data_IF_164483154198
#
_entry.id   IF_164483154198
#
_cell.length_a   1.000
_cell.length_b   1.000
_cell.length_c   1.000
_cell.angle_alpha   90.00
_cell.angle_beta   90.00
_cell.angle_gamma   90.00
#
_symmetry.space_group_name_H-M   'P 1'
#
loop_
_entity.id
_entity.type
_entity.pdbx_description
1 polymer ?
#
# COMPACT_ATOMS: atom_id res chain seq x y z
N UNK A 1 2.33 -6.50 9.73
CA UNK A 1 2.85 -4.69 10.24
C UNK A 1 1.79 -4.50 11.00
N UNK A 2 0.80 -4.69 10.83
CA UNK A 2 -0.25 -4.55 11.96
C UNK A 2 0.06 -5.24 13.76
N UNK A 3 0.26 -6.10 13.47
CA UNK A 3 1.12 -6.75 14.85
C UNK A 3 2.32 -7.07 14.91
N UNK A 4 3.56 -5.90 13.99
CA UNK A 4 4.55 -5.51 14.79
C UNK A 4 4.93 -4.15 15.43
N UNK A 5 4.20 -3.34 14.96
CA UNK A 5 3.96 -1.80 14.74
C UNK A 5 2.72 -1.13 15.28
N UNK A 6 1.55 -2.14 16.12
CA UNK A 6 0.93 -1.39 16.91
C UNK A 6 1.07 -1.92 18.40
N UNK A 7 0.48 -0.54 19.33
CA UNK A 7 0.64 -0.96 20.74
C UNK A 7 2.15 -0.80 21.07
N UNK A 8 2.76 0.27 20.81
CA UNK A 8 3.79 1.17 21.11
C UNK A 8 3.71 2.34 21.67
N UNK A 9 2.63 3.14 21.88
CA UNK A 9 2.40 4.44 21.77
C UNK A 9 2.71 5.22 20.85
N UNK A 10 2.73 5.16 19.51
CA UNK A 10 2.48 6.07 18.11
C UNK A 10 1.24 6.04 17.92
N UNK A 11 0.54 6.69 18.15
CA UNK A 11 -1.08 7.10 18.56
C UNK A 11 -1.42 6.88 16.63
N UNK A 12 -0.67 7.59 15.85
CA UNK A 12 -0.98 7.41 14.52
C UNK A 12 -1.02 6.04 13.86
N UNK A 13 -0.27 4.77 14.37
CA UNK A 13 -0.21 3.75 13.97
C UNK A 13 -1.31 2.68 15.05
N UNK A 14 -1.39 3.42 16.56
CA UNK A 14 -2.21 2.62 17.07
C UNK A 14 -3.55 2.63 16.87
N UNK A 15 -4.09 3.88 16.30
CA UNK A 15 -5.35 4.12 16.32
C UNK A 15 -5.64 3.82 14.63
N UNK A 16 -5.14 3.46 13.68
CA UNK A 16 -5.07 3.01 12.63
C UNK A 16 -5.73 1.54 12.23
N UNK A 17 -6.23 1.39 11.35
CA UNK A 17 -7.13 0.21 10.77
C UNK A 17 -6.58 -0.68 9.88
N UNK A 18 -5.27 0.29 9.10
CA UNK A 18 -4.32 -0.68 8.16
C UNK A 18 -3.06 -0.01 8.48
N UNK A 19 -2.25 -0.68 8.61
CA UNK A 19 -0.35 0.11 8.27
C UNK A 19 0.13 -0.82 6.99
N UNK A 20 0.66 -0.31 5.94
CA UNK A 20 1.16 -1.03 5.17
C UNK A 20 2.29 -0.24 4.68
N UNK A 21 3.44 -0.85 3.54
CA UNK A 21 4.51 0.32 3.45
C UNK A 21 4.97 -0.83 2.07
N UNK A 22 6.12 -0.22 1.67
CA UNK A 22 7.33 -0.60 0.58
C UNK A 22 8.37 -0.42 0.73
N UNK A 23 9.42 -1.28 0.44
CA UNK A 23 10.54 -1.33 0.63
C UNK A 23 11.20 -0.49 -0.86
N UNK A 24 11.89 0.33 -0.70
CA UNK A 24 12.45 1.12 -1.94
C UNK A 24 14.04 0.37 -1.72
N UNK A 25 14.33 -0.57 -2.76
CA UNK A 25 15.68 -1.14 -3.16
C UNK A 25 16.89 0.02 -2.96
N UNK A 26 17.99 -0.29 -2.12
CA UNK A 26 19.18 1.15 -2.72
C UNK A 26 18.71 2.56 -2.41
N UNK A 27 17.49 2.83 -1.66
CA UNK A 27 17.42 4.09 -1.36
C UNK A 27 17.60 5.11 -0.21
N UNK A 28 18.34 4.48 0.54
CA UNK A 28 18.73 4.25 2.50
C UNK A 28 19.58 5.99 1.82
N UNK A 29 20.00 6.18 0.86
CA UNK A 29 21.06 7.45 1.01
C UNK A 29 20.03 8.59 0.57
N UNK A 30 18.60 8.44 0.71
CA UNK A 30 17.55 9.78 0.30
C UNK A 30 18.39 11.27 1.48
N UNK A 31 18.14 12.03 0.63
CA UNK A 31 18.11 13.53 1.44
C UNK A 31 17.02 13.36 2.14
N UNK A 32 17.73 14.21 3.60
CA UNK A 32 16.22 14.82 4.07
C UNK A 32 15.45 15.74 3.14
N UNK A 33 15.78 16.30 2.20
CA UNK A 33 14.90 17.05 1.13
C UNK A 33 14.27 16.33 0.46
N UNK A 34 14.58 14.84 -0.29
CA UNK A 34 14.19 14.09 -0.69
C UNK A 34 12.91 13.68 -0.14
N UNK A 35 13.13 13.26 1.39
CA UNK A 35 11.95 12.11 2.11
C UNK A 35 11.22 12.91 2.68
N UNK A 36 11.16 14.46 2.78
CA UNK A 36 10.39 15.58 2.73
C UNK A 36 9.46 15.41 1.54
N UNK A 37 10.03 15.69 0.28
CA UNK A 37 8.83 15.82 -0.69
C UNK A 37 8.38 14.65 -0.89
N UNK A 38 8.58 13.35 -0.96
CA UNK A 38 7.83 11.89 -0.51
C UNK A 38 6.66 12.04 0.59
N UNK A 39 6.94 13.14 1.49
CA UNK A 39 5.84 13.26 2.43
C UNK A 39 4.87 14.41 2.05
N UNK A 40 5.19 15.27 1.32
CA UNK A 40 4.21 16.49 0.58
C UNK A 40 3.56 15.88 -0.85
N UNK A 41 3.83 14.73 -1.14
CA UNK A 41 3.63 14.08 -2.46
C UNK A 41 2.58 12.97 -2.10
N UNK A 42 2.99 12.22 -0.92
CA UNK A 42 1.58 11.88 -0.36
C UNK A 42 0.15 12.41 0.31
N UNK A 43 0.93 13.42 0.66
CA UNK A 43 -0.57 14.66 1.46
C UNK A 43 -1.13 15.22 0.22
N UNK A 44 -0.71 15.29 -0.99
CA UNK A 44 -1.42 16.45 -2.16
C UNK A 44 -2.92 15.47 -2.17
N UNK A 45 -4.13 16.24 -2.65
CA UNK A 45 -5.32 15.89 -2.61
C UNK A 45 -5.61 14.52 -3.20
N UNK A 46 -4.75 14.36 -4.29
CA UNK A 46 -5.15 13.12 -5.37
C UNK A 46 -4.57 11.69 -4.49
N UNK A 47 -3.35 11.84 -3.86
CA UNK A 47 -2.82 10.81 -2.69
C UNK A 47 -4.07 10.69 -1.38
N UNK A 48 -3.72 11.93 -0.47
CA UNK A 48 -4.84 11.83 0.32
C UNK A 48 -4.09 11.24 1.61
N UNK A 49 -2.74 10.77 1.87
CA UNK A 49 -2.35 10.41 3.16
C UNK A 49 -2.09 11.56 3.95
N UNK A 50 -2.15 10.93 5.20
CA UNK A 50 -2.26 11.71 6.82
C UNK A 50 -0.56 12.00 6.75
N UNK A 51 0.54 11.42 6.45
CA UNK A 51 1.49 11.57 6.36
C UNK A 51 2.39 10.34 5.99
N UNK A 52 3.83 10.12 6.03
CA UNK A 52 4.36 9.33 5.68
C UNK A 52 5.42 9.24 6.84
N UNK A 53 5.52 7.82 7.26
CA UNK A 53 6.68 6.96 8.21
C UNK A 53 7.96 6.43 7.07
N UNK A 54 9.18 6.86 7.37
CA UNK A 54 10.50 6.22 6.85
C UNK A 54 11.10 5.46 7.82
N UNK A 55 11.67 4.67 7.48
CA UNK A 55 13.11 3.78 8.32
C UNK A 55 14.57 3.24 6.92
N UNK A 56 15.36 3.70 7.47
CA UNK A 56 16.64 3.44 6.84
C UNK A 56 17.17 2.01 7.38
N UNK A 57 17.85 1.07 6.03
CA UNK A 57 18.49 0.30 7.01
C UNK A 57 20.09 0.29 6.72
N UNK A 58 20.45 0.91 7.73
CA UNK A 58 22.55 1.80 7.89
C UNK A 58 23.11 0.69 7.48
N UNK A 59 24.41 0.66 6.86
CA UNK A 59 25.17 -0.49 6.74
C UNK A 59 25.58 -1.40 7.25
N UNK A 60 25.77 -0.88 8.56
CA UNK A 60 25.54 -2.06 9.74
C UNK A 60 24.79 -2.84 10.30
N UNK A 61 23.77 -2.46 9.22
CA UNK A 61 21.94 -3.59 9.46
C UNK A 61 20.90 -3.03 10.58
N UNK A 62 21.50 -1.80 11.05
CA UNK A 62 20.87 -1.02 12.04
C UNK A 62 19.77 -0.52 11.29
N UNK A 63 18.19 -0.34 11.96
CA UNK A 63 17.40 0.70 11.59
C UNK A 63 17.13 2.30 11.88
N UNK A 64 17.13 3.09 11.81
CA UNK A 64 16.80 4.12 11.93
C UNK A 64 15.20 4.86 11.51
N UNK A 65 14.82 5.10 12.09
CA UNK A 65 13.19 5.53 11.64
C UNK A 65 12.72 7.01 11.87
N UNK A 66 12.14 7.45 10.95
CA UNK A 66 11.05 9.09 11.36
C UNK A 66 10.58 8.95 13.04
N UNK A 67 10.66 7.71 13.49
CA UNK A 67 9.40 7.73 14.78
C UNK A 67 10.36 6.61 15.79
N UNK A 68 11.89 6.84 15.55
CA UNK A 68 12.66 5.61 16.26
C UNK A 68 11.87 6.36 18.25
N UNK A 69 11.62 7.38 18.54
CA UNK A 69 11.65 6.91 19.75
C UNK A 69 10.09 6.79 20.55
N UNK A 70 9.41 5.79 19.65
CA UNK A 70 8.43 5.19 19.97
C UNK A 70 8.43 3.76 19.76
N UNK A 71 9.67 3.06 18.90
CA UNK A 71 10.15 1.78 18.90
C UNK A 71 11.34 1.30 19.07
N UNK A 72 11.71 0.29 20.15
CA UNK A 72 12.87 -0.33 19.97
C UNK A 72 13.18 -0.91 19.03
N UNK A 73 14.71 -1.62 19.01
CA UNK A 73 15.77 -1.63 18.01
C UNK A 73 14.90 -2.89 17.48
N UNK A 74 14.61 -3.95 18.65
CA UNK A 74 13.96 -5.49 18.26
C UNK A 74 13.01 -5.27 17.25
N UNK A 75 11.79 -4.22 17.96
CA UNK A 75 10.22 -3.87 16.49
C UNK A 75 10.79 -3.78 15.57
N UNK A 76 11.94 -2.78 15.22
CA UNK A 76 12.69 -1.76 14.03
C UNK A 76 13.53 -2.93 13.44
N UNK A 77 14.04 -4.14 13.74
CA UNK A 77 14.63 -5.02 13.00
C UNK A 77 13.43 -6.45 12.65
N UNK A 78 12.60 -6.10 13.51
CA UNK A 78 11.15 -7.00 13.27
C UNK A 78 10.24 -6.65 11.59
N UNK A 79 10.13 -5.41 11.67
CA UNK A 79 9.70 -4.52 10.75
C UNK A 79 10.33 -5.05 9.19
N UNK A 80 11.87 -4.49 9.35
CA UNK A 80 13.04 -4.90 8.35
C UNK A 80 13.11 -6.18 8.11
N UNK A 81 12.74 -7.18 8.49
CA UNK A 81 12.60 -8.89 8.29
C UNK A 81 11.57 -8.79 7.77
N UNK A 82 10.17 -8.22 8.04
CA UNK A 82 9.04 -8.47 7.40
C UNK A 82 8.70 -8.15 5.99
N UNK A 83 9.53 -7.11 5.88
CA UNK A 83 9.89 -6.37 4.27
C UNK A 83 11.00 -6.95 3.60
N UNK A 84 12.10 -8.19 4.11
CA UNK A 84 13.10 -8.31 3.59
C UNK A 84 14.07 -7.49 3.11
N UNK A 85 13.89 -6.31 4.12
CA UNK A 85 14.95 -5.35 3.50
C UNK A 85 16.23 -5.75 3.98
N UNK A 86 17.62 -5.09 2.74
CA UNK A 86 18.80 -5.33 3.21
C UNK A 86 19.32 -3.74 3.81
N UNK A 87 20.51 -3.82 4.16
CA UNK A 87 21.58 -2.36 4.05
C UNK A 87 21.75 -1.80 3.22
N UNK A 88 21.41 -0.43 3.09
CA UNK A 88 20.86 0.26 1.53
C UNK A 88 19.56 0.69 1.54
N UNK A 89 18.90 0.05 2.09
CA UNK A 89 17.03 0.06 1.91
C UNK A 89 16.51 0.78 2.61
N UNK A 90 15.62 1.58 1.94
CA UNK A 90 14.31 2.34 2.70
C UNK A 90 13.34 1.76 2.60
N UNK A 91 12.50 1.65 3.95
CA UNK A 91 11.16 1.24 3.87
C UNK A 91 9.99 2.62 4.38
N UNK A 92 9.37 2.60 3.62
CA UNK A 92 8.32 3.84 3.23
C UNK A 92 6.64 3.16 3.57
N UNK A 93 6.17 4.30 5.17
CA UNK A 93 4.69 3.35 5.52
C UNK A 93 4.27 4.47 5.40
N UNK A 94 2.50 3.58 5.08
CA UNK A 94 1.68 4.60 5.42
C UNK A 94 1.02 4.26 6.49
N UNK A 95 -0.73 4.74 6.56
CA UNK A 95 -1.40 4.43 7.37
C UNK A 95 -2.45 5.16 7.91
N UNK A 96 -3.58 3.92 7.70
CA UNK A 96 -5.14 5.08 7.91
C UNK A 96 -6.10 3.90 8.20
N UNK A 97 -7.72 4.93 8.02
CA UNK A 97 -8.67 4.13 9.06
C UNK A 97 -9.38 3.04 7.73
N UNK A 98 -9.28 3.20 6.56
CA UNK A 98 -9.73 2.65 5.43
C UNK A 98 -8.52 2.06 4.66
N UNK A 99 -8.37 0.82 4.51
CA UNK A 99 -7.88 -0.54 4.09
C UNK A 99 -7.88 -0.29 2.27
N UNK A 100 -8.32 0.34 2.11
CA UNK A 100 -8.48 0.37 0.59
C UNK A 100 -8.17 1.28 0.18
N UNK A 101 -8.39 2.79 0.83
CA UNK A 101 -7.61 4.09 0.16
C UNK A 101 -6.61 3.50 1.03
N UNK A 102 -5.93 3.22 1.96
CA UNK A 102 -4.58 3.38 2.05
C UNK A 102 -3.81 2.35 1.18
N UNK A 103 -4.51 1.26 0.94
CA UNK A 103 -3.82 0.61 -0.35
C UNK A 103 -3.55 1.21 -1.78
N UNK A 104 -4.44 1.76 -1.69
CA UNK A 104 -4.36 3.01 -3.31
C UNK A 104 -3.21 4.23 -3.39
N UNK A 105 -3.60 4.74 -1.62
CA UNK A 105 -2.52 5.39 -1.22
C UNK A 105 -1.03 4.68 -1.63
N UNK A 106 -1.25 3.99 -1.10
CA UNK A 106 0.60 3.00 -1.50
C UNK A 106 1.12 2.96 -3.10
N UNK A 107 0.01 2.52 -3.43
CA UNK A 107 -0.18 2.28 -5.16
C UNK A 107 0.90 3.50 -5.74
N UNK A 108 -0.10 4.84 -5.12
CA UNK A 108 0.80 6.15 -5.85
C UNK A 108 2.16 6.38 -5.35
N UNK A 109 2.11 5.71 -3.96
CA UNK A 109 3.45 5.86 -3.49
C UNK A 109 4.59 5.13 -4.32
N UNK A 110 4.44 3.67 -4.51
CA UNK A 110 4.88 2.59 -5.44
C UNK A 110 5.51 3.35 -6.30
N UNK A 111 4.28 3.99 -7.30
CA UNK A 111 4.38 4.51 -8.82
C UNK A 111 5.50 5.45 -8.42
N UNK A 112 5.30 6.61 -7.79
CA UNK A 112 6.23 7.30 -7.97
C UNK A 112 7.93 7.17 -7.45
N UNK A 113 7.65 6.18 -6.31
CA UNK A 113 9.36 5.60 -5.86
C UNK A 113 9.90 4.60 -7.16
N UNK A 114 9.16 3.97 -8.19
CA UNK A 114 9.28 3.44 -9.62
C UNK A 114 9.85 4.52 -10.15
N UNK A 115 9.58 5.59 -10.51
CA UNK A 115 9.91 6.63 -11.62
C UNK A 115 11.13 7.35 -11.09
N UNK A 116 10.86 7.68 -9.95
CA UNK A 116 12.15 8.00 -8.80
C UNK A 116 13.74 6.98 -8.98
N UNK A 117 13.33 6.14 -9.25
CA UNK A 117 14.38 5.01 -8.81
C UNK A 117 15.00 4.28 -10.33
N UNK A 118 14.17 4.71 -11.65
CA UNK A 118 14.19 4.46 -12.99
C UNK A 118 13.47 2.71 -12.99
N UNK A 119 12.60 2.22 -12.21
CA UNK A 119 12.47 0.69 -12.50
C UNK A 119 11.48 0.70 -13.28
N UNK A 120 10.72 2.03 -14.07
CA UNK A 120 9.37 1.68 -15.29
C UNK A 120 10.26 1.80 -16.37
N UNK A 121 10.69 0.63 -16.93
CA UNK A 121 10.61 0.19 -18.22
C UNK A 121 9.82 0.15 -19.05
N UNK A 122 9.69 1.39 -20.56
CA UNK A 122 8.31 1.95 -20.88
C UNK A 122 8.45 0.56 -22.42
N UNK A 123 9.43 0.25 -23.15
CA UNK A 123 10.18 -1.17 -23.69
C UNK A 123 10.38 -2.54 -23.03
N UNK A 124 9.74 -2.78 -21.74
CA UNK A 124 9.60 -3.67 -21.31
C UNK A 124 8.39 -4.39 -21.20
N UNK A 125 7.77 -5.36 -21.38
CA UNK A 125 6.42 -5.99 -21.37
C UNK A 125 6.45 -7.33 -20.44
N UNK A 126 5.43 -7.00 -19.38
CA UNK A 126 5.97 -8.24 -18.56
C UNK A 126 4.45 -9.02 -18.42
N UNK A 127 4.12 -10.11 -18.57
CA UNK A 127 3.00 -11.15 -18.37
C UNK A 127 2.64 -11.23 -16.76
N UNK A 128 1.66 -10.54 -15.99
CA UNK A 128 1.06 -11.48 -14.88
C UNK A 128 -0.39 -11.42 -14.86
N UNK A 129 -0.91 -12.17 -13.50
CA UNK A 129 -1.91 -12.38 -13.67
C UNK A 129 -2.63 -11.54 -12.70
N UNK A 130 -3.93 -10.78 -12.69
CA UNK A 130 -4.58 -10.39 -11.28
C UNK A 130 -5.45 -11.18 -11.20
N UNK A 131 -5.73 -11.66 -9.97
CA UNK A 131 -6.27 -12.66 -9.14
C UNK A 131 -6.83 -12.39 -7.79
N UNK A 132 -8.13 -12.47 -7.49
CA UNK A 132 -8.96 -11.69 -6.32
C UNK A 132 -9.74 -10.23 -7.20
N UNK A 133 -9.61 -10.22 -7.92
CA UNK A 133 -10.31 -8.65 -8.55
C UNK A 133 -11.34 -8.02 -7.67
N UNK A 134 -12.01 -7.39 -7.30
CA UNK A 134 -13.14 -6.30 -6.69
C UNK A 134 -13.99 -6.71 -7.75
N UNK A 135 -15.21 -6.80 -7.37
CA UNK A 135 -16.51 -6.90 -8.59
C UNK A 135 -16.90 -5.69 -8.61
N UNK A 136 -17.14 -4.94 -6.96
CA UNK A 136 -17.54 -3.52 -6.74
C UNK A 136 -16.73 -2.60 -6.27
N UNK A 137 -16.84 -1.36 -6.12
CA UNK A 137 -16.63 -0.28 -5.20
C UNK A 137 -17.47 0.41 -4.52
N UNK A 138 -17.74 0.66 -3.43
CA UNK A 138 -18.57 1.71 -2.95
C UNK A 138 -17.98 3.23 -3.10
N UNK A 139 -19.50 4.05 -3.55
CA UNK A 139 -19.28 5.14 -3.88
C UNK A 139 -19.94 5.95 -2.46
N UNK A 140 -18.60 6.82 -1.96
CA UNK A 140 -19.39 8.14 -1.02
C UNK A 140 -20.22 9.08 -1.45
N UNK A 141 -19.86 9.53 -2.48
CA UNK A 141 -20.98 10.82 -3.06
C UNK A 141 -22.53 10.21 -3.01
N UNK A 142 -22.52 8.91 -3.87
CA UNK A 142 -23.26 8.57 -3.95
C UNK A 142 -24.32 6.88 -3.83
N UNK A 143 -23.76 6.67 -2.29
CA UNK A 143 -23.88 5.89 -1.36
C UNK A 143 -24.52 4.66 -1.86
N UNK A 144 -23.76 3.78 -3.16
CA UNK A 144 -23.81 2.71 -3.53
C UNK A 144 -22.94 2.10 -4.45
N UNK A 145 -22.51 0.82 -4.59
CA UNK A 145 -22.04 0.15 -5.18
C UNK A 145 -22.25 0.31 -6.82
N UNK A 146 -20.78 0.51 -7.32
CA UNK A 146 -20.49 0.72 -8.67
C UNK A 146 -19.25 -0.75 -9.49
N UNK A 147 -19.43 -0.96 -10.17
CA UNK A 147 -18.75 -2.19 -10.96
C UNK A 147 -17.49 -1.63 -11.25
N UNK A 148 -16.61 -2.51 -10.66
CA UNK A 148 -15.33 -1.78 -10.52
C UNK A 148 -14.79 -1.89 -12.48
N UNK A 149 -15.28 -2.88 -13.05
CA UNK A 149 -14.47 -2.88 -14.45
C UNK A 149 -15.72 -3.15 -15.10
N UNK A 150 -16.47 -3.90 -15.86
CA UNK A 150 -17.45 -3.66 -16.79
C UNK A 150 -19.15 -4.21 -16.03
N UNK A 151 -20.25 -3.64 -16.77
CA UNK A 151 -21.15 -4.31 -15.87
C UNK A 151 -21.91 -5.57 -16.30
N UNK A 152 -21.03 -6.08 -17.56
CA UNK A 152 -21.38 -7.87 -17.95
C UNK A 152 -20.39 -8.51 -16.97
N UNK A 153 -19.46 -8.22 -16.35
CA UNK A 153 -18.74 -9.15 -15.69
C UNK A 153 -19.30 -9.90 -14.71
N UNK A 154 -18.56 -11.41 -14.34
CA UNK A 154 -19.67 -12.33 -13.55
C UNK A 154 -18.80 -11.67 -12.23
N UNK A 155 -19.76 -12.23 -11.25
CA UNK A 155 -18.99 -12.79 -9.89
C UNK A 155 -18.60 -13.99 -9.85
N UNK A 156 -17.33 -14.08 -8.98
CA UNK A 156 -17.00 -15.61 -8.65
C UNK A 156 -18.31 -16.47 -8.51
N UNK A 157 -18.40 -17.57 -8.71
CA UNK A 157 -19.62 -18.50 -8.08
C UNK A 157 -20.05 -18.56 -6.70
N UNK A 158 -18.91 -18.89 -6.08
CA UNK A 158 -19.27 -18.89 -4.41
C UNK A 158 -19.50 -17.69 -3.98
N UNK A 159 -19.60 -16.55 -4.30
CA UNK A 159 -19.74 -15.11 -3.80
C UNK A 159 -20.98 -14.91 -4.53
N UNK A 160 -21.76 -15.36 -5.01
CA UNK A 160 -23.11 -15.35 -5.76
C UNK A 160 -24.05 -14.83 -4.39
N UNK A 161 -24.06 -15.64 -3.48
CA UNK A 161 -25.04 -15.29 -2.11
C UNK A 161 -24.35 -14.03 -1.45
N UNK A 162 -23.47 -13.38 -1.77
CA UNK A 162 -22.98 -12.28 -0.91
C UNK A 162 -23.36 -10.96 -1.81
N UNK A 163 -23.86 -11.33 -3.12
CA UNK A 163 -24.29 -9.92 -3.56
C UNK A 163 -25.40 -9.17 -2.79
N UNK A 164 -26.79 -9.83 -2.05
CA UNK A 164 -27.56 -8.97 -1.23
C UNK A 164 -27.17 -8.84 0.10
N UNK A 165 -25.99 -10.01 0.42
CA UNK A 165 -25.51 -9.64 2.04
C UNK A 165 -24.22 -8.61 1.79
N UNK A 166 -23.13 -9.11 1.60
CA UNK A 166 -21.94 -7.94 1.47
C UNK A 166 -21.56 -7.64 -0.29
N UNK A 167 -21.66 -7.34 -1.26
CA UNK A 167 -21.48 -6.68 -2.48
C UNK A 167 -19.80 -6.16 -2.66
N UNK A 168 -19.57 -6.21 -1.54
CA UNK A 168 -17.97 -5.45 -1.42
C UNK A 168 -17.31 -6.53 -1.19
N UNK A 169 -17.43 -7.72 -0.79
CA UNK A 169 -16.74 -8.95 -0.82
C UNK A 169 -16.62 -9.53 -1.82
N UNK A 170 -17.56 -9.44 -2.85
CA UNK A 170 -17.69 -10.53 -4.28
C UNK A 170 -16.18 -9.78 -4.96
N UNK A 171 -15.73 -10.91 -5.91
CA UNK A 171 -15.19 -10.74 -6.51
C UNK A 171 -15.34 -11.27 -8.06
N UNK A 172 -14.40 -10.64 -8.98
CA UNK A 172 -14.58 -10.75 -10.56
C UNK A 172 -14.33 -12.34 -10.85
N UNK A 173 -14.88 -13.20 -11.41
CA UNK A 173 -14.81 -14.34 -11.85
C UNK A 173 -14.45 -14.30 -13.39
N UNK A 174 -14.82 -13.82 -14.05
CA UNK A 174 -14.72 -13.76 -16.03
C UNK A 174 -15.18 -12.11 -16.33
N UNK A 175 -14.65 -11.51 -17.33
CA UNK A 175 -15.05 -10.47 -17.85
C UNK A 175 -15.63 -11.07 -19.37
N UNK A 176 -16.47 -10.73 -20.01
CA UNK A 176 -17.22 -10.94 -21.42
C UNK A 176 -16.19 -10.93 -22.18
N UNK A 177 -15.84 -12.04 -23.47
CA UNK A 177 -14.82 -11.85 -24.38
C UNK A 177 -15.28 -11.37 -25.68
N UNK A 178 -15.40 -10.70 -26.28
CA UNK A 178 -15.74 -9.92 -27.98
C UNK A 178 -16.50 -11.40 -28.70
N UNK A 179 -15.55 -12.86 -28.11
CA UNK A 179 -15.59 -14.04 -29.22
C UNK A 179 -16.62 -15.06 -27.90
N UNK A 180 -17.44 -14.75 -27.35
CA UNK A 180 -18.41 -15.50 -26.71
C UNK A 180 -19.66 -14.55 -26.51
#
# INVERSE_FOLDING_TARGET
LMDIMKGHGFSVFDNAAYIGGICAEGAASYTRKQLDALTEFVKRPQVGAKGLVYARVEADGNVKSSVDKFYSQEVLQEMKNAFGAKPGDLILILSGDDVRKTRKQLCELRLEMGNQLGLRDKDKFVCLWVIDFPLFEWNEDDQRFYAMHHPFTSPNPDDIPLLDTDPGACLLYTSPSPRD
#
